data_IF_850769360300
#
_entry.id   IF_850769360300
#
_cell.length_a   1.000
_cell.length_b   1.000
_cell.length_c   1.000
_cell.angle_alpha   90.00
_cell.angle_beta   90.00
_cell.angle_gamma   90.00
#
_symmetry.space_group_name_H-M   'P 1'
#
loop_
_entity.id
_entity.type
_entity.pdbx_description
1 polymer ?
#
# COMPACT_ATOMS: atom_id res chain seq x y z
N UNK A 1 12.20 47.31 44.17
CA UNK A 1 11.25 45.91 44.08
C UNK A 1 11.85 45.68 42.49
N UNK A 2 13.09 45.26 42.36
CA UNK A 2 13.90 44.86 41.42
C UNK A 2 14.85 43.88 41.42
N UNK A 3 14.63 42.71 42.80
CA UNK A 3 15.65 41.83 42.54
C UNK A 3 14.61 40.81 42.99
N UNK A 4 13.69 40.63 43.00
CA UNK A 4 13.09 39.33 42.34
C UNK A 4 13.07 37.95 41.41
N UNK A 5 13.28 39.01 40.54
CA UNK A 5 13.00 38.24 38.97
C UNK A 5 14.09 37.06 38.20
N UNK A 6 15.41 37.47 38.72
CA UNK A 6 16.13 37.10 38.11
C UNK A 6 16.64 35.36 38.84
N UNK A 7 16.02 35.36 40.03
CA UNK A 7 15.94 33.90 40.67
C UNK A 7 15.13 33.05 40.79
N UNK A 8 14.01 33.67 39.86
CA UNK A 8 12.87 32.36 39.17
C UNK A 8 13.48 31.75 38.01
N UNK A 9 14.91 32.05 36.98
CA UNK A 9 15.14 31.77 36.12
C UNK A 9 16.18 31.14 36.28
N UNK A 10 16.82 31.04 37.59
CA UNK A 10 18.28 30.11 38.20
C UNK A 10 17.46 28.37 38.79
N UNK A 11 16.59 28.27 38.85
CA UNK A 11 15.64 27.50 39.46
C UNK A 11 15.67 26.09 38.37
N UNK A 12 16.99 25.11 38.42
CA UNK A 12 17.16 24.13 37.96
C UNK A 12 16.08 23.00 37.87
N UNK A 13 15.16 23.29 39.28
CA UNK A 13 14.37 22.38 39.12
C UNK A 13 13.24 22.62 38.38
N UNK A 14 13.40 21.35 37.13
CA UNK A 14 12.70 21.08 36.50
C UNK A 14 12.97 20.78 34.69
N UNK A 15 14.56 21.21 34.45
CA UNK A 15 14.85 21.06 33.80
C UNK A 15 15.52 19.92 33.17
N UNK A 16 15.43 19.01 33.94
CA UNK A 16 15.24 17.51 33.27
C UNK A 16 14.35 16.79 33.37
N UNK A 17 13.09 17.42 34.04
CA UNK A 17 11.55 16.88 33.46
C UNK A 17 11.24 17.80 31.69
N UNK A 18 11.69 18.26 31.29
CA UNK A 18 11.48 19.09 30.37
C UNK A 18 12.27 18.27 29.12
N UNK A 19 13.76 17.76 29.46
CA UNK A 19 14.97 17.25 28.83
C UNK A 19 14.17 15.22 28.56
N UNK A 20 13.50 14.87 29.32
CA UNK A 20 13.20 13.77 29.36
C UNK A 20 11.38 14.18 28.42
N UNK A 21 10.65 15.25 28.63
CA UNK A 21 9.88 15.04 27.83
C UNK A 21 9.67 15.06 26.33
N UNK A 22 10.88 15.70 25.95
CA UNK A 22 11.45 15.93 24.54
C UNK A 22 11.62 14.59 23.94
N UNK A 23 12.68 13.80 24.42
CA UNK A 23 13.05 12.46 24.34
C UNK A 23 12.00 11.64 24.40
N UNK A 24 10.90 11.90 25.26
CA UNK A 24 10.35 10.93 25.56
C UNK A 24 8.89 10.85 24.42
N UNK A 25 9.40 12.24 23.76
CA UNK A 25 7.71 12.39 22.56
C UNK A 25 8.71 12.07 20.80
N UNK A 26 10.07 12.18 20.90
CA UNK A 26 10.70 12.19 19.90
C UNK A 26 10.62 10.40 19.83
N UNK A 27 11.20 9.71 20.95
CA UNK A 27 11.05 8.07 20.92
C UNK A 27 9.63 7.57 20.65
N UNK A 28 8.43 8.04 21.15
CA UNK A 28 7.38 7.63 21.22
C UNK A 28 6.88 7.95 19.38
N UNK A 29 6.88 8.83 18.91
CA UNK A 29 7.01 9.20 17.52
C UNK A 29 7.75 8.04 16.68
N UNK A 30 9.19 8.02 16.53
CA UNK A 30 10.09 6.98 16.27
C UNK A 30 9.44 5.30 16.32
N UNK A 31 8.82 5.24 17.51
CA UNK A 31 7.99 3.57 17.58
C UNK A 31 7.00 3.87 16.64
N UNK A 32 6.02 4.57 16.52
CA UNK A 32 4.80 4.88 15.69
C UNK A 32 5.32 5.56 14.04
N UNK A 33 6.33 6.24 13.81
CA UNK A 33 7.16 5.61 12.46
C UNK A 33 7.41 4.65 12.44
N UNK A 34 7.94 3.68 12.90
CA UNK A 34 8.45 2.20 12.76
C UNK A 34 7.38 1.40 12.34
N UNK A 35 6.02 1.54 13.80
CA UNK A 35 4.79 0.93 13.25
C UNK A 35 4.12 0.72 11.69
N UNK A 36 3.99 2.36 11.76
CA UNK A 36 3.85 2.10 10.31
C UNK A 36 4.29 1.77 8.92
N UNK A 37 6.15 1.96 8.82
CA UNK A 37 6.23 1.57 8.14
C UNK A 37 6.68 0.18 7.93
N UNK A 38 6.24 -0.79 8.90
CA UNK A 38 5.69 -2.54 9.26
C UNK A 38 4.62 -2.72 8.34
N UNK A 39 3.57 -1.58 8.60
CA UNK A 39 2.41 -1.81 7.72
C UNK A 39 2.25 -1.69 6.64
N UNK A 40 3.18 -0.85 6.07
CA UNK A 40 3.44 -0.30 4.66
C UNK A 40 4.06 -1.69 4.17
N UNK A 41 4.92 -2.33 4.66
CA UNK A 41 5.87 -3.20 4.09
C UNK A 41 5.31 -4.81 3.81
N UNK A 42 3.84 -4.58 4.99
CA UNK A 42 3.19 -5.93 4.95
C UNK A 42 1.96 -5.81 4.09
N UNK A 43 1.44 -4.87 4.35
CA UNK A 43 0.65 -4.68 2.68
C UNK A 43 1.12 -4.79 1.05
N UNK A 44 2.61 -4.64 1.24
CA UNK A 44 3.13 -4.57 -0.05
C UNK A 44 3.42 -6.12 -0.36
N UNK A 45 4.13 -6.49 0.81
CA UNK A 45 4.19 -8.43 0.67
C UNK A 45 3.18 -9.42 0.29
N UNK A 46 1.55 -8.63 0.79
CA UNK A 46 0.56 -9.14 0.74
C UNK A 46 0.34 -8.52 -1.02
N UNK A 47 0.48 -7.58 -1.37
CA UNK A 47 0.00 -7.31 -2.53
C UNK A 47 0.62 -8.44 -3.66
N UNK A 48 1.95 -8.36 -3.28
CA UNK A 48 2.79 -9.24 -4.47
C UNK A 48 1.95 -10.64 -4.34
N UNK A 49 2.36 -11.18 -3.43
CA UNK A 49 1.77 -12.39 -3.31
C UNK A 49 0.63 -12.81 -3.92
N UNK A 50 -0.48 -11.83 -4.00
CA UNK A 50 -1.75 -11.75 -4.03
C UNK A 50 -1.69 -11.67 -5.75
N UNK A 51 -0.99 -10.91 -6.51
CA UNK A 51 -0.21 -10.46 -7.76
C UNK A 51 0.20 -11.65 -8.16
N UNK A 52 1.33 -12.35 -7.55
CA UNK A 52 1.72 -13.73 -8.20
C UNK A 52 1.27 -14.93 -8.02
N UNK A 53 0.22 -14.85 -6.55
CA UNK A 53 -0.95 -16.12 -7.41
C UNK A 53 -2.23 -15.76 -8.39
N UNK A 54 -2.96 -14.77 -8.43
CA UNK A 54 -3.71 -14.28 -9.43
C UNK A 54 -3.02 -14.74 -10.79
N UNK A 55 -1.84 -14.20 -11.19
CA UNK A 55 -1.00 -14.21 -12.09
C UNK A 55 -0.64 -15.73 -12.69
N UNK A 56 -0.52 -16.59 -11.73
CA UNK A 56 -0.48 -18.20 -11.97
C UNK A 56 -1.88 -18.72 -12.16
N UNK A 57 -2.90 -18.09 -11.59
CA UNK A 57 -4.20 -18.46 -12.07
C UNK A 57 -5.07 -18.22 -13.26
N UNK A 58 -4.65 -16.81 -13.75
CA UNK A 58 -4.99 -16.35 -15.18
C UNK A 58 -4.26 -17.37 -16.25
N UNK A 59 -3.05 -17.88 -16.10
CA UNK A 59 -2.70 -18.47 -16.63
C UNK A 59 -3.99 -20.37 -16.93
N UNK A 60 -4.54 -20.43 -16.05
CA UNK A 60 -5.40 -22.08 -15.92
C UNK A 60 -7.30 -21.18 -16.19
N UNK A 61 -7.32 -19.79 -15.95
CA UNK A 61 -8.82 -19.85 -16.06
C UNK A 61 -9.15 -19.55 -17.33
N UNK A 62 -9.99 -20.23 -18.37
CA UNK A 62 -10.49 -20.23 -19.86
C UNK A 62 -10.62 -18.14 -19.98
N UNK A 63 -10.53 -18.37 -21.09
CA UNK A 63 -10.71 -16.72 -21.86
C UNK A 63 -11.49 -15.89 -21.53
N UNK A 64 -13.19 -16.84 -20.99
CA UNK A 64 -14.29 -16.40 -21.10
C UNK A 64 -14.96 -15.64 -19.60
N UNK A 65 -13.90 -15.42 -18.68
CA UNK A 65 -14.50 -15.06 -17.20
C UNK A 65 -13.12 -13.94 -16.76
N UNK A 66 -13.13 -13.30 -17.34
CA UNK A 66 -12.30 -11.64 -16.89
C UNK A 66 -13.02 -11.18 -15.61
N UNK A 67 -14.13 -11.64 -15.38
CA UNK A 67 -14.50 -10.93 -14.34
C UNK A 67 -14.42 -11.43 -13.25
N UNK A 68 -13.46 -12.74 -12.90
CA UNK A 68 -13.20 -13.52 -12.10
C UNK A 68 -11.93 -13.05 -11.23
N UNK A 69 -11.00 -12.96 -12.25
CA UNK A 69 -9.56 -12.48 -11.60
C UNK A 69 -10.04 -10.98 -10.60
N UNK A 70 -10.21 -10.00 -10.41
CA UNK A 70 -10.58 -9.11 -9.67
C UNK A 70 -10.86 -9.57 -7.88
N UNK A 71 -11.94 -11.03 -8.13
CA UNK A 71 -12.54 -11.57 -6.67
C UNK A 71 -11.76 -12.46 -6.86
N UNK A 72 -11.10 -13.59 -7.52
CA UNK A 72 -9.77 -14.41 -7.09
C UNK A 72 -8.67 -13.34 -5.85
N UNK A 73 -8.18 -12.31 -6.61
CA UNK A 73 -7.24 -11.80 -6.13
C UNK A 73 -7.48 -10.91 -4.77
N UNK A 74 -9.00 -10.51 -4.27
CA UNK A 74 -9.61 -10.07 -3.19
C UNK A 74 -9.40 -11.35 -2.86
N UNK A 75 -9.90 -12.61 -2.58
CA UNK A 75 -10.49 -13.33 -2.13
C UNK A 75 -9.05 -14.39 -1.90
N UNK A 76 -7.71 -14.18 -2.44
CA UNK A 76 -6.48 -14.53 -2.19
C UNK A 76 -5.80 -13.65 -1.08
N UNK A 77 -6.17 -11.92 -0.95
CA UNK A 77 -5.66 -11.16 -0.29
C UNK A 77 -6.62 -11.50 0.99
N UNK A 78 -7.77 -11.30 1.16
CA UNK A 78 -8.28 -11.77 2.55
C UNK A 78 -7.79 -13.11 3.22
N UNK A 79 -7.60 -14.58 2.29
CA UNK A 79 -7.44 -15.62 2.95
C UNK A 79 -6.01 -15.19 3.70
N UNK A 80 -5.10 -14.62 3.15
CA UNK A 80 -3.56 -14.34 3.54
C UNK A 80 -3.60 -13.09 4.74
N UNK A 81 -4.74 -12.31 4.54
CA UNK A 81 -5.24 -11.21 5.64
C UNK A 81 -5.86 -11.99 7.19
N UNK A 82 -4.53 -12.40 7.71
CA UNK A 82 -5.14 -13.17 9.21
C UNK A 82 -6.24 -12.03 10.22
N UNK A 83 -6.32 -12.19 11.30
CA UNK A 83 -7.29 -11.88 11.90
C UNK A 83 -7.02 -10.17 11.97
N UNK A 84 -5.49 -9.69 12.20
CA UNK A 84 -4.98 -8.36 11.90
C UNK A 84 -5.31 -8.19 10.60
N UNK A 85 -5.63 -8.26 9.44
CA UNK A 85 -5.61 -7.96 8.09
C UNK A 85 -6.76 -6.82 7.54
N UNK A 86 -7.88 -7.47 8.77
CA UNK A 86 -8.89 -6.43 8.46
C UNK A 86 -8.75 -4.83 8.68
N UNK A 87 -8.08 -4.97 9.66
CA UNK A 87 -7.61 -3.12 10.13
C UNK A 87 -6.32 -2.97 9.10
N UNK A 88 -5.34 -3.43 8.58
CA UNK A 88 -4.48 -3.52 7.77
C UNK A 88 -4.83 -3.37 6.34
N UNK A 89 -5.62 -3.87 5.81
CA UNK A 89 -6.33 -3.93 4.19
C UNK A 89 -7.71 -4.09 4.54
N UNK A 90 -8.21 -2.34 3.99
CA UNK A 90 -9.81 -2.58 3.58
C UNK A 90 -10.10 -2.38 2.50
N UNK A 91 -11.28 -3.16 2.04
CA UNK A 91 -11.48 -4.09 0.58
C UNK A 91 -11.90 -2.93 -0.42
N UNK A 92 -12.20 -1.70 0.43
CA UNK A 92 -12.23 -0.60 -0.67
C UNK A 92 -11.33 0.11 -1.08
N UNK A 93 -10.38 -0.25 -0.49
CA UNK A 93 -8.81 0.55 -1.33
C UNK A 93 -8.74 -0.38 -1.99
N UNK A 94 -8.91 -1.37 -3.02
CA UNK A 94 -8.32 -2.14 -4.08
C UNK A 94 -8.81 -1.71 -5.29
N UNK A 95 -8.47 -1.46 -6.24
CA UNK A 95 -9.17 -1.11 -7.43
C UNK A 95 -8.13 -2.32 -8.44
N UNK A 96 -8.78 -2.59 -9.13
CA UNK A 96 -8.17 -3.91 -10.07
C UNK A 96 -9.10 -3.53 -11.08
N UNK A 97 -7.86 -3.52 -12.35
CA UNK A 97 -8.43 -3.15 -14.05
C UNK A 97 -7.78 -4.14 -14.82
N UNK A 98 -8.63 -4.48 -15.56
CA UNK A 98 -7.71 -5.92 -16.73
C UNK A 98 -8.39 -4.86 -18.00
N UNK A 99 -7.16 -4.68 -19.03
CA UNK A 99 -7.17 -4.63 -19.65
C UNK A 99 -6.21 -5.25 -20.93
N UNK A 100 -6.66 -5.06 -22.56
CA UNK A 100 -6.20 -6.18 -23.84
C UNK A 100 -5.77 -5.10 -24.78
N UNK A 101 -4.64 -5.73 -25.00
CA UNK A 101 -3.66 -4.70 -26.35
C UNK A 101 -3.00 -5.84 -27.29
N UNK A 102 -2.84 -5.51 -28.71
CA UNK A 102 -2.25 -6.39 -29.21
C UNK A 102 -0.65 -6.64 -30.07
N UNK A 103 -0.32 -5.34 -29.12
CA UNK A 103 1.14 -5.83 -28.88
C UNK A 103 2.00 -4.60 -28.10
N UNK A 104 3.46 -4.83 -27.40
CA UNK A 104 3.28 -3.55 -26.59
C UNK A 104 3.81 -2.74 -26.80
N UNK A 105 3.92 -2.13 -28.11
CA UNK A 105 3.97 -1.12 -29.10
C UNK A 105 2.33 0.08 -28.97
N UNK A 106 1.86 -1.22 -28.77
CA UNK A 106 -0.08 -0.82 -28.48
C UNK A 106 -0.24 -0.08 -27.14
N UNK A 107 0.70 -1.36 -25.88
CA UNK A 107 0.43 -1.40 -24.50
C UNK A 107 1.20 0.60 -24.30
N UNK A 108 2.34 0.44 -24.82
CA UNK A 108 3.44 1.96 -24.54
C UNK A 108 2.59 3.23 -25.25
N UNK A 109 1.54 3.09 -26.38
CA UNK A 109 0.38 4.22 -26.82
C UNK A 109 -0.48 4.17 -26.03
N UNK A 110 -0.90 3.54 -25.12
CA UNK A 110 -1.76 3.26 -24.09
C UNK A 110 -3.13 2.80 -25.24
N UNK A 111 -3.38 2.20 -26.17
CA UNK A 111 -3.89 1.63 -26.93
C UNK A 111 -4.79 0.65 -26.45
N UNK A 112 -5.51 0.06 -25.44
CA UNK A 112 -5.98 -1.01 -25.02
C UNK A 112 -7.26 -1.16 -25.22
N UNK A 113 -8.09 -2.01 -25.21
CA UNK A 113 -9.30 -2.59 -25.35
C UNK A 113 -9.53 -3.69 -24.71
N UNK A 114 -11.19 -3.63 -24.12
CA UNK A 114 -11.73 -4.90 -23.69
C UNK A 114 -11.54 -6.12 -24.15
N UNK A 115 -11.23 -6.44 -25.31
CA UNK A 115 -11.52 -7.55 -26.00
C UNK A 115 -10.45 -8.61 -25.95
N UNK A 116 -11.32 -9.44 -24.62
CA UNK A 116 -10.56 -10.82 -24.36
C UNK A 116 -9.85 -11.46 -25.20
N UNK A 117 -9.93 -11.43 -27.00
CA UNK A 117 -9.52 -12.33 -27.97
C UNK A 117 -7.87 -11.22 -28.20
N UNK A 118 -7.41 -10.51 -27.25
CA UNK A 118 -6.12 -10.01 -27.96
C UNK A 118 -4.94 -10.48 -27.21
N UNK A 119 -3.73 -11.33 -27.56
CA UNK A 119 -2.61 -11.61 -27.59
C UNK A 119 -2.00 -11.19 -26.06
N UNK A 120 -1.94 -10.09 -25.61
CA UNK A 120 -1.92 -9.29 -24.42
C UNK A 120 -2.83 -8.97 -23.67
N UNK A 121 -2.47 -9.12 -22.50
CA UNK A 121 -3.66 -8.89 -20.82
C UNK A 121 -2.66 -8.37 -19.89
N UNK A 122 -3.47 -6.70 -19.82
CA UNK A 122 -2.16 -6.24 -18.94
C UNK A 122 -3.76 -5.99 -17.69
N UNK A 123 -2.64 -6.46 -16.52
CA UNK A 123 -3.39 -5.84 -15.29
C UNK A 123 -3.04 -5.14 -14.07
N UNK A 124 -3.60 -4.09 -13.96
CA UNK A 124 -3.49 -2.96 -13.36
C UNK A 124 -3.83 -3.51 -11.75
N UNK A 125 -3.19 -3.30 -10.97
CA UNK A 125 -3.84 -3.57 -9.10
C UNK A 125 -3.48 -2.22 -8.62
N UNK A 126 -4.32 -1.28 -8.12
CA UNK A 126 -3.87 -0.15 -7.00
C UNK A 126 -4.65 -0.49 -5.93
N UNK A 127 -2.97 -0.29 -4.88
CA UNK A 127 -3.98 -0.12 -3.66
C UNK A 127 -4.06 1.58 -2.91
N UNK A 128 -4.69 1.98 -2.53
CA UNK A 128 -5.04 3.46 -1.73
C UNK A 128 -4.87 3.07 -0.20
N UNK A 129 -3.47 3.70 -0.56
CA UNK A 129 -3.37 4.04 0.74
C UNK A 129 -3.72 4.98 1.99
N UNK A 130 -3.87 5.01 3.06
CA UNK A 130 -4.37 5.74 4.13
C UNK A 130 -3.59 6.12 5.58
N UNK A 131 -2.58 6.88 5.62
CA UNK A 131 -1.69 6.48 6.69
C UNK A 131 -2.52 6.75 7.77
N UNK A 132 -2.44 6.23 9.61
CA UNK A 132 -3.01 6.02 10.77
C UNK A 132 -1.98 6.68 11.92
N UNK A 133 -0.72 6.50 11.88
CA UNK A 133 0.11 6.80 12.61
C UNK A 133 0.76 8.12 12.04
N UNK A 134 0.79 8.49 11.21
CA UNK A 134 1.45 9.77 10.84
C UNK A 134 0.89 10.33 9.15
N UNK A 135 1.77 11.34 8.86
CA UNK A 135 0.52 12.49 7.59
C UNK A 135 1.27 11.95 6.52
N UNK A 136 2.42 10.66 6.11
CA UNK A 136 2.66 10.43 5.42
C UNK A 136 1.96 11.21 3.94
N UNK A 137 2.58 11.13 2.74
CA UNK A 137 2.30 11.85 1.72
C UNK A 137 1.33 10.26 1.01
N UNK A 138 -0.21 10.43 1.01
CA UNK A 138 -1.36 9.49 0.49
C UNK A 138 -0.92 8.87 -1.15
N UNK A 139 -0.38 9.99 -1.68
CA UNK A 139 0.13 10.19 -3.22
C UNK A 139 1.86 9.13 -3.36
N UNK A 140 2.51 9.42 -2.67
CA UNK A 140 3.95 8.67 -2.73
C UNK A 140 3.31 6.91 -2.09
N UNK A 141 2.42 6.52 -1.36
CA UNK A 141 2.19 5.56 -0.62
C UNK A 141 1.01 4.34 -1.79
N UNK A 142 0.60 5.18 -2.23
CA UNK A 142 -0.33 4.65 -3.44
C UNK A 142 0.79 4.54 -4.86
N UNK A 143 1.23 5.29 -4.90
CA UNK A 143 2.19 4.84 -6.34
C UNK A 143 3.47 3.62 -5.77
N UNK A 144 4.03 3.53 -4.69
CA UNK A 144 4.60 2.45 -4.23
C UNK A 144 3.68 0.93 -3.95
N UNK A 145 2.34 1.29 -3.65
CA UNK A 145 1.52 -0.31 -3.86
C UNK A 145 0.77 -0.14 -4.83
N UNK A 146 0.70 0.42 -6.09
CA UNK A 146 0.59 -0.29 -7.92
C UNK A 146 1.15 -1.34 -7.95
N UNK A 147 0.77 -1.84 -8.42
CA UNK A 147 1.36 -2.98 -9.48
C UNK A 147 0.85 -3.41 -10.50
N UNK A 148 1.22 -3.59 -11.65
CA UNK A 148 1.10 -4.32 -13.29
C UNK A 148 1.56 -5.77 -13.67
N UNK A 149 0.98 -6.36 -14.24
CA UNK A 149 1.54 -7.47 -14.70
C UNK A 149 0.65 -7.59 -15.97
N UNK A 150 1.83 -7.98 -17.09
CA UNK A 150 1.45 -8.10 -18.44
C UNK A 150 1.87 -10.02 -18.72
N UNK A 151 0.30 -10.27 -19.32
CA UNK A 151 0.22 -11.39 -19.83
C UNK A 151 0.42 -11.45 -21.13
N UNK A 152 1.28 -12.52 -21.14
CA UNK A 152 1.15 -13.16 -23.02
C UNK A 152 0.24 -14.22 -23.22
N UNK A 153 -0.78 -14.20 -23.89
CA UNK A 153 -1.71 -15.09 -23.43
C UNK A 153 -1.32 -16.15 -24.75
N UNK A 154 -1.15 -17.71 -24.46
CA UNK A 154 -0.88 -18.56 -25.39
C UNK A 154 -2.33 -19.23 -26.02
N UNK A 155 -1.74 -19.24 -27.19
CA UNK A 155 -3.52 -19.78 -28.08
C UNK A 155 -3.60 -21.47 -28.57
#
# INVERSE_FOLDING_TARGET
>A
MHNLNSHFFHSNKGAVAVEFSIIFTLFFFMLLSSAEISRLLYISASLDLAVSESAKLAKNIERNDSSNYGKILREKLIIHQGVLGKFILEEKNISVNVTFSRSISDVIHLNTSNDNTLPLAIYRVNFLYHPIFFPISTSWANTLLSREVIFAQEY
#
